data_IF_874112618452
#
_entry.id   IF_874112618452
#
_cell.length_a   1.000
_cell.length_b   1.000
_cell.length_c   1.000
_cell.angle_alpha   90.00
_cell.angle_beta   90.00
_cell.angle_gamma   90.00
#
_symmetry.space_group_name_H-M   'P 1'
#
loop_
_entity.id
_entity.type
_entity.pdbx_description
1 polymer ?
#
# COMPACT_ATOMS: atom_id res chain seq x y z
N UNK A 1 27.36 -29.54 -18.92
CA UNK A 1 27.89 -30.92 -18.29
C UNK A 1 28.41 -31.75 -19.55
N UNK A 2 29.13 -32.19 -19.16
CA UNK A 2 29.44 -33.31 -20.90
C UNK A 2 28.91 -34.24 -20.70
N UNK A 3 28.42 -34.85 -21.91
CA UNK A 3 27.67 -35.96 -21.84
C UNK A 3 28.75 -37.39 -22.66
N UNK A 4 28.38 -37.99 -22.48
CA UNK A 4 29.54 -39.70 -22.94
C UNK A 4 28.89 -40.21 -23.98
N UNK A 5 28.82 -39.97 -25.18
CA UNK A 5 28.57 -40.43 -26.63
C UNK A 5 29.74 -41.09 -27.25
N UNK A 6 29.35 -41.94 -28.59
CA UNK A 6 29.71 -42.65 -29.53
C UNK A 6 31.26 -41.43 -29.95
N UNK A 7 32.03 -42.06 -30.02
CA UNK A 7 33.73 -41.56 -29.72
C UNK A 7 34.06 -41.19 -28.59
N UNK A 8 33.40 -40.63 -27.31
CA UNK A 8 34.14 -40.58 -26.27
C UNK A 8 35.35 -41.60 -26.05
N UNK A 9 36.31 -41.09 -25.50
CA UNK A 9 37.52 -41.46 -24.77
C UNK A 9 37.75 -41.35 -23.52
N UNK A 10 38.61 -42.32 -22.60
CA UNK A 10 38.97 -42.12 -21.26
C UNK A 10 38.29 -42.58 -20.42
N UNK A 11 38.62 -42.36 -19.16
CA UNK A 11 38.57 -43.01 -18.00
C UNK A 11 36.80 -43.01 -17.34
N UNK A 12 36.11 -41.76 -17.61
CA UNK A 12 34.25 -41.13 -17.61
C UNK A 12 34.05 -42.69 -18.49
N UNK A 13 34.46 -42.94 -19.78
CA UNK A 13 33.59 -44.15 -20.22
C UNK A 13 34.54 -45.68 -19.97
N UNK A 14 35.29 -45.77 -19.33
CA UNK A 14 35.47 -47.00 -18.37
C UNK A 14 34.74 -46.86 -17.24
N UNK A 15 34.65 -45.74 -16.23
CA UNK A 15 33.53 -46.02 -15.68
C UNK A 15 32.13 -45.93 -15.70
N UNK A 16 31.70 -45.65 -16.61
CA UNK A 16 30.19 -46.02 -17.65
C UNK A 16 30.04 -47.91 -18.05
N UNK A 17 31.35 -48.05 -18.33
CA UNK A 17 31.21 -49.76 -19.17
C UNK A 17 31.45 -50.61 -18.06
N UNK A 18 31.83 -49.83 -17.43
CA UNK A 18 32.00 -50.69 -15.63
C UNK A 18 30.77 -51.09 -14.88
N UNK A 19 30.23 -49.67 -14.76
CA UNK A 19 28.45 -49.50 -14.30
C UNK A 19 27.93 -50.09 -15.43
N UNK A 20 27.65 -50.27 -16.98
CA UNK A 20 26.80 -50.43 -17.05
C UNK A 20 27.13 -52.14 -17.29
N UNK A 21 28.72 -52.67 -17.33
CA UNK A 21 28.17 -54.33 -16.71
C UNK A 21 27.93 -54.45 -15.25
N UNK A 22 27.80 -53.70 -14.75
CA UNK A 22 27.93 -53.94 -13.17
C UNK A 22 25.58 -54.41 -13.12
N UNK A 23 25.06 -53.24 -13.94
CA UNK A 23 23.31 -53.07 -14.02
C UNK A 23 23.47 -54.41 -15.53
N UNK A 24 23.74 -55.06 -15.58
CA UNK A 24 23.62 -56.34 -16.44
C UNK A 24 23.90 -56.15 -18.02
N UNK A 25 25.02 -55.21 -18.69
CA UNK A 25 25.10 -55.18 -20.39
C UNK A 25 24.92 -56.25 -20.97
N UNK A 26 24.44 -56.48 -21.99
CA UNK A 26 24.31 -58.10 -22.70
C UNK A 26 24.91 -57.61 -24.18
N UNK A 27 25.86 -57.75 -24.63
CA UNK A 27 26.73 -58.60 -24.21
C UNK A 27 27.69 -57.98 -23.39
N UNK A 28 28.66 -58.57 -22.51
CA UNK A 28 29.54 -57.92 -21.37
C UNK A 28 30.47 -56.94 -22.63
N UNK A 29 30.42 -55.23 -21.07
CA UNK A 29 31.44 -54.67 -22.56
C UNK A 29 32.87 -54.93 -21.97
N UNK A 30 33.72 -54.95 -22.66
CA UNK A 30 35.23 -54.17 -22.51
C UNK A 30 35.36 -53.25 -21.84
N UNK A 31 35.64 -52.85 -20.96
CA UNK A 31 36.24 -51.56 -20.00
C UNK A 31 37.57 -51.00 -21.03
N UNK A 32 37.25 -50.16 -22.02
CA UNK A 32 38.89 -50.39 -22.66
C UNK A 32 38.54 -48.59 -22.90
N UNK A 33 38.04 -47.90 -22.42
CA UNK A 33 37.63 -46.66 -22.25
C UNK A 33 37.36 -45.90 -23.50
N UNK A 34 36.47 -46.77 -24.52
CA UNK A 34 36.26 -46.34 -26.07
C UNK A 34 34.80 -46.57 -25.86
N UNK A 35 34.04 -45.60 -26.16
CA UNK A 35 32.51 -45.08 -26.68
C UNK A 35 32.08 -45.81 -28.21
N UNK A 36 32.84 -46.94 -28.22
CA UNK A 36 32.83 -47.41 -29.46
C UNK A 36 30.67 -48.00 -29.45
N UNK A 37 30.12 -47.98 -30.69
CA UNK A 37 28.84 -48.60 -31.24
C UNK A 37 28.35 -49.99 -30.38
N UNK A 38 28.91 -50.96 -29.81
CA UNK A 38 28.47 -51.74 -28.67
C UNK A 38 28.00 -51.36 -27.26
N UNK A 39 28.83 -50.29 -26.43
CA UNK A 39 28.99 -49.15 -25.62
C UNK A 39 27.59 -48.58 -25.97
N UNK A 40 27.39 -47.90 -27.07
CA UNK A 40 25.92 -46.78 -27.31
C UNK A 40 24.67 -47.83 -27.18
N UNK A 41 24.84 -48.75 -27.60
CA UNK A 41 23.70 -49.83 -27.80
C UNK A 41 23.98 -50.41 -26.13
N UNK A 42 24.55 -50.97 -25.24
CA UNK A 42 23.99 -50.89 -23.86
C UNK A 42 23.91 -49.67 -23.64
N UNK A 43 24.61 -48.47 -23.70
CA UNK A 43 23.50 -47.50 -23.20
C UNK A 43 21.98 -47.11 -23.56
N UNK A 44 21.47 -47.19 -24.98
CA UNK A 44 20.25 -47.66 -25.26
C UNK A 44 19.75 -48.37 -24.46
N UNK A 45 20.31 -49.73 -24.63
CA UNK A 45 19.62 -50.96 -23.67
C UNK A 45 19.06 -50.43 -22.07
N UNK A 46 20.23 -49.88 -21.72
CA UNK A 46 20.06 -49.44 -20.18
C UNK A 46 19.20 -48.27 -20.13
N UNK A 47 18.85 -47.28 -20.79
CA UNK A 47 18.03 -46.22 -20.93
C UNK A 47 16.69 -46.98 -21.04
N UNK A 48 15.92 -47.58 -22.59
CA UNK A 48 15.18 -48.14 -22.55
C UNK A 48 14.50 -49.04 -20.95
N UNK A 49 15.75 -49.98 -20.38
CA UNK A 49 15.42 -50.21 -19.02
C UNK A 49 15.06 -49.67 -17.54
N UNK A 50 15.53 -48.19 -17.65
CA UNK A 50 14.85 -47.38 -16.70
C UNK A 50 14.30 -46.56 -17.08
N UNK A 51 13.53 -46.79 -18.15
CA UNK A 51 12.59 -45.61 -18.65
C UNK A 51 13.05 -44.76 -19.06
N UNK A 52 14.28 -44.04 -19.13
CA UNK A 52 14.96 -42.95 -19.87
C UNK A 52 15.16 -42.43 -21.29
N UNK A 53 14.82 -41.61 -22.01
CA UNK A 53 14.98 -41.08 -23.39
C UNK A 53 15.88 -42.19 -23.60
N UNK A 54 15.91 -42.90 -24.60
CA UNK A 54 16.71 -44.03 -25.66
C UNK A 54 17.82 -43.70 -26.65
N UNK A 55 18.68 -42.40 -26.15
CA UNK A 55 19.22 -41.73 -27.52
C UNK A 55 20.37 -42.26 -27.85
N UNK A 56 21.11 -43.12 -26.57
CA UNK A 56 22.35 -43.81 -27.16
C UNK A 56 23.53 -43.10 -26.29
N UNK A 57 23.49 -41.83 -25.75
CA UNK A 57 24.33 -40.77 -24.82
C UNK A 57 24.08 -41.01 -23.50
N UNK A 58 24.77 -41.26 -22.45
CA UNK A 58 25.24 -41.36 -21.25
C UNK A 58 25.07 -39.44 -21.13
N UNK A 59 24.32 -39.12 -21.17
CA UNK A 59 23.89 -37.79 -20.18
C UNK A 59 23.83 -37.78 -18.66
N UNK A 60 23.76 -36.68 -18.16
CA UNK A 60 23.47 -36.37 -16.92
C UNK A 60 22.25 -37.60 -16.22
N UNK A 61 20.88 -37.66 -16.87
CA UNK A 61 19.71 -38.54 -16.51
C UNK A 61 20.70 -40.19 -16.26
N UNK A 62 20.83 -40.32 -17.02
CA UNK A 62 21.41 -41.56 -17.67
C UNK A 62 22.59 -42.30 -16.68
N UNK A 63 23.92 -41.08 -16.12
CA UNK A 63 24.87 -40.92 -15.81
C UNK A 63 24.11 -41.49 -14.09
N UNK A 64 23.37 -39.89 -13.93
CA UNK A 64 22.49 -40.43 -12.12
C UNK A 64 22.17 -41.74 -12.18
N UNK A 65 20.95 -42.09 -13.19
CA UNK A 65 20.27 -43.70 -13.09
C UNK A 65 21.29 -44.96 -12.82
N UNK A 66 22.41 -44.76 -13.14
CA UNK A 66 23.30 -45.82 -13.28
C UNK A 66 23.53 -45.74 -11.51
N UNK A 67 23.75 -44.33 -11.31
CA UNK A 67 24.51 -44.43 -9.80
C UNK A 67 23.11 -44.86 -8.57
N UNK A 68 21.63 -44.79 -9.02
CA UNK A 68 20.91 -45.17 -8.31
C UNK A 68 20.60 -46.46 -8.59
N UNK A 69 21.27 -47.19 -9.11
CA UNK A 69 20.49 -48.67 -9.53
C UNK A 69 19.46 -48.90 -10.57
N UNK A 70 19.44 -47.91 -11.58
CA UNK A 70 18.15 -47.88 -12.51
C UNK A 70 17.12 -47.01 -11.82
N UNK A 71 16.99 -46.67 -10.78
CA UNK A 71 16.02 -45.62 -10.21
C UNK A 71 16.27 -44.23 -10.19
N UNK A 72 15.73 -43.16 -10.52
CA UNK A 72 16.38 -42.21 -10.37
C UNK A 72 15.30 -41.59 -8.66
N UNK A 73 16.06 -40.75 -8.22
CA UNK A 73 14.87 -40.34 -6.93
C UNK A 73 13.45 -39.27 -8.07
N UNK A 74 12.83 -39.59 -7.47
CA UNK A 74 11.41 -38.84 -7.91
C UNK A 74 11.59 -37.72 -7.11
N UNK A 75 11.21 -36.50 -8.10
CA UNK A 75 11.12 -35.14 -7.55
C UNK A 75 9.46 -35.09 -7.31
N UNK A 76 8.83 -35.15 -5.67
CA UNK A 76 7.81 -35.45 -5.38
C UNK A 76 7.03 -33.75 -5.09
N UNK A 77 8.01 -32.38 -5.13
CA UNK A 77 7.14 -31.54 -5.73
C UNK A 77 7.16 -31.36 -7.27
N UNK A 78 5.98 -30.88 -7.61
CA UNK A 78 5.74 -29.93 -9.20
C UNK A 78 6.59 -29.58 -9.47
N UNK A 79 6.93 -29.24 -11.10
CA UNK A 79 7.55 -28.94 -11.55
C UNK A 79 7.06 -27.69 -11.58
N UNK A 80 7.82 -26.30 -10.74
CA UNK A 80 7.46 -25.16 -10.67
C UNK A 80 8.32 -24.67 -11.96
N UNK A 81 9.13 -25.07 -12.71
CA UNK A 81 9.19 -24.24 -14.50
C UNK A 81 7.99 -24.09 -15.11
N UNK A 82 6.86 -25.22 -14.80
CA UNK A 82 5.48 -25.15 -15.66
C UNK A 82 4.97 -23.53 -15.11
N UNK A 83 5.08 -23.52 -13.93
CA UNK A 83 4.17 -22.71 -12.61
C UNK A 83 4.91 -21.25 -12.58
N UNK A 84 5.99 -21.13 -13.14
CA UNK A 84 6.57 -20.22 -13.13
C UNK A 84 5.93 -18.61 -13.69
N UNK A 85 5.13 -18.85 -14.74
CA UNK A 85 4.37 -17.78 -15.03
C UNK A 85 3.66 -17.00 -14.42
N UNK A 86 2.24 -18.27 -13.44
CA UNK A 86 1.42 -18.01 -12.50
C UNK A 86 2.18 -17.30 -11.16
N UNK A 87 3.44 -17.94 -11.04
CA UNK A 87 4.10 -16.99 -9.68
C UNK A 87 4.38 -15.71 -10.19
N UNK A 88 5.03 -15.66 -10.93
CA UNK A 88 5.20 -14.51 -11.66
C UNK A 88 3.67 -13.44 -11.22
N UNK A 89 2.84 -13.66 -11.97
CA UNK A 89 1.38 -12.81 -11.85
C UNK A 89 1.13 -12.93 -10.44
N UNK A 90 0.88 -13.42 -9.71
CA UNK A 90 0.99 -13.81 -8.22
C UNK A 90 1.85 -12.63 -7.37
N UNK A 91 2.90 -12.58 -7.89
CA UNK A 91 3.83 -11.98 -7.54
C UNK A 91 3.54 -10.20 -8.05
N UNK A 92 3.38 -9.95 -9.07
CA UNK A 92 3.33 -8.84 -9.63
C UNK A 92 1.54 -8.32 -8.96
N UNK A 93 0.78 -8.90 -8.93
CA UNK A 93 -0.63 -8.23 -8.46
C UNK A 93 -0.36 -8.22 -7.18
N UNK A 94 0.01 -8.62 -5.96
CA UNK A 94 0.78 -8.79 -5.05
C UNK A 94 1.63 -7.06 -4.59
N UNK A 95 2.34 -7.27 -5.44
CA UNK A 95 3.25 -5.95 -5.79
C UNK A 95 2.19 -4.40 -5.94
N UNK A 96 1.09 -4.70 -6.44
CA UNK A 96 0.02 -3.51 -7.21
C UNK A 96 -0.77 -3.53 -5.54
N UNK A 97 -0.97 -4.60 -5.30
CA UNK A 97 -1.71 -4.79 -3.96
C UNK A 97 -0.92 -3.29 -2.73
N UNK A 98 0.12 -4.13 -2.28
CA UNK A 98 1.18 -2.93 -1.93
C UNK A 98 1.01 -1.81 -2.02
N UNK A 99 1.49 -1.30 -3.23
CA UNK A 99 1.42 0.14 -3.61
C UNK A 99 -0.18 0.65 -3.52
N UNK A 100 -1.40 -0.13 -3.54
CA UNK A 100 -2.31 0.74 -3.35
C UNK A 100 -2.11 0.44 -1.80
N UNK A 101 -1.95 -0.01 -0.94
CA UNK A 101 -2.14 0.42 0.39
C UNK A 101 -1.21 1.38 0.81
N UNK A 102 -0.39 1.49 0.15
CA UNK A 102 1.17 2.73 0.66
C UNK A 102 0.54 3.94 0.18
N UNK A 103 -0.51 4.33 -0.98
CA UNK A 103 -1.21 5.30 -1.08
C UNK A 103 -2.19 5.81 -0.74
N UNK A 104 -3.58 4.52 -0.24
CA UNK A 104 -3.99 4.80 0.88
C UNK A 104 -3.22 5.07 2.12
N UNK A 105 -2.57 4.70 2.42
CA UNK A 105 -2.09 5.41 4.15
C UNK A 105 -1.38 6.63 3.56
N UNK A 106 -0.88 6.79 2.75
CA UNK A 106 -0.75 8.15 2.43
C UNK A 106 -1.93 9.02 2.11
N UNK A 107 -2.92 8.87 1.63
CA UNK A 107 -4.16 9.83 1.48
C UNK A 107 -4.34 9.98 2.85
N UNK A 108 -4.74 9.20 3.68
CA UNK A 108 -4.91 8.89 5.14
C UNK A 108 -3.97 9.73 6.10
N UNK A 109 -2.77 9.75 5.88
CA UNK A 109 -1.71 10.50 6.78
C UNK A 109 -1.85 12.29 6.14
N UNK A 110 -2.08 12.40 4.79
CA UNK A 110 -2.53 14.10 4.31
C UNK A 110 -3.89 14.35 4.86
N UNK A 111 -4.85 13.51 5.59
CA UNK A 111 -6.01 13.90 5.72
C UNK A 111 -5.76 14.48 6.80
N UNK A 112 -5.07 13.44 7.89
CA UNK A 112 -5.10 13.97 8.96
C UNK A 112 -4.03 15.20 9.30
N UNK A 113 -3.17 15.34 8.39
CA UNK A 113 -2.59 16.85 8.39
C UNK A 113 -3.38 18.25 8.28
N UNK A 114 -4.32 17.54 7.21
CA UNK A 114 -5.07 18.66 7.13
C UNK A 114 -6.01 18.98 8.29
N UNK A 115 -6.64 17.86 8.71
CA UNK A 115 -7.70 18.00 10.09
C UNK A 115 -6.66 18.43 11.31
N UNK A 116 -5.93 18.47 10.83
CA UNK A 116 -4.74 19.03 12.53
C UNK A 116 -4.48 20.52 12.63
N UNK A 117 -3.91 20.67 11.20
CA UNK A 117 -3.95 22.14 11.10
C UNK A 117 -5.54 22.93 11.19
N UNK A 118 -6.53 22.73 10.60
CA UNK A 118 -7.66 23.24 10.22
C UNK A 118 -8.23 23.31 11.44
N UNK A 119 -8.63 21.96 12.78
CA UNK A 119 -8.55 22.43 14.14
C UNK A 119 -7.61 23.37 14.90
N UNK A 120 -6.73 23.51 14.91
CA UNK A 120 -5.64 24.53 15.50
C UNK A 120 -6.10 26.24 14.93
N UNK A 121 -6.74 25.89 13.59
CA UNK A 121 -7.24 27.42 13.23
C UNK A 121 -8.55 28.21 13.85
N UNK A 122 -9.27 26.77 13.88
CA UNK A 122 -10.23 26.62 14.47
C UNK A 122 -10.75 27.25 15.75
N UNK A 123 -9.72 26.04 16.32
CA UNK A 123 -9.61 26.47 17.73
C UNK A 123 -8.66 27.97 18.52
N UNK A 124 -7.81 28.51 17.47
CA UNK A 124 -7.71 29.77 17.49
C UNK A 124 -8.33 30.66 17.05
N UNK A 125 -9.18 30.53 16.78
CA UNK A 125 -10.70 31.85 16.70
C UNK A 125 -11.60 31.87 17.26
N UNK A 126 -11.96 30.50 18.26
CA UNK A 126 -12.35 30.59 19.24
C UNK A 126 -12.29 30.99 19.95
N UNK A 127 -10.26 30.74 20.51
CA UNK A 127 -10.24 31.44 21.97
C UNK A 127 -10.14 33.07 21.30
N UNK A 128 -10.15 33.48 20.51
CA UNK A 128 -9.90 34.96 20.22
C UNK A 128 -10.99 35.99 20.37
N UNK A 129 -12.04 34.79 19.90
CA UNK A 129 -13.68 35.25 19.69
C UNK A 129 -14.13 35.74 21.64
N UNK A 130 -13.63 34.44 22.22
CA UNK A 130 -13.95 34.40 23.84
C UNK A 130 -13.68 35.47 24.21
N UNK A 131 -12.15 36.02 23.73
CA UNK A 131 -11.85 37.46 24.49
C UNK A 131 -12.65 38.79 24.15
N UNK A 132 -13.10 38.79 22.64
CA UNK A 132 -13.80 39.93 22.12
C UNK A 132 -15.54 39.76 22.70
N UNK A 133 -15.93 38.97 23.61
CA UNK A 133 -17.13 38.72 24.15
C UNK A 133 -16.94 39.51 25.62
N UNK A 134 -16.05 39.14 25.92
CA UNK A 134 -15.93 40.27 27.13
C UNK A 134 -15.71 42.08 26.75
N UNK A 135 -15.32 42.41 25.85
CA UNK A 135 -15.66 43.74 25.17
C UNK A 135 -17.21 44.40 25.05
N UNK A 136 -17.66 43.25 24.38
CA UNK A 136 -19.06 43.29 24.03
C UNK A 136 -19.65 43.48 25.39
N UNK A 137 -19.76 42.77 26.47
CA UNK A 137 -20.73 42.36 27.51
C UNK A 137 -20.44 43.73 28.33
N UNK A 138 -19.26 44.32 28.01
CA UNK A 138 -18.83 46.06 28.46
C UNK A 138 -19.56 46.83 27.75
N UNK A 139 -19.68 46.76 26.65
CA UNK A 139 -20.77 47.97 25.76
C UNK A 139 -22.10 47.90 26.35
N UNK A 140 -22.31 46.55 26.36
CA UNK A 140 -23.97 46.14 27.12
C UNK A 140 -24.16 46.89 28.52
N UNK A 141 -23.77 46.34 29.36
CA UNK A 141 -23.62 47.03 30.14
C UNK A 141 -23.42 49.04 30.36
N UNK A 142 -22.64 48.64 29.81
CA UNK A 142 -23.06 50.78 29.41
C UNK A 142 -24.30 51.66 28.83
N UNK A 143 -24.78 50.48 27.78
CA UNK A 143 -26.03 50.91 27.22
C UNK A 143 -27.25 50.71 28.72
N UNK A 144 -27.23 50.10 29.59
CA UNK A 144 -27.91 49.24 30.84
C UNK A 144 -27.80 50.88 31.42
N UNK A 145 -26.38 51.14 32.03
CA UNK A 145 -26.17 52.03 32.82
C UNK A 145 -27.22 53.24 32.24
N UNK A 146 -26.93 53.19 30.85
CA UNK A 146 -27.50 54.94 30.16
C UNK A 146 -28.99 54.60 30.42
N UNK A 147 -29.40 53.66 30.11
CA UNK A 147 -30.94 53.32 29.86
C UNK A 147 -31.36 53.67 31.69
N UNK A 148 -30.63 53.12 32.61
CA UNK A 148 -31.17 53.43 34.01
C UNK A 148 -30.81 54.76 34.18
N UNK A 149 -30.25 55.96 33.86
CA UNK A 149 -29.65 57.51 33.82
C UNK A 149 -31.12 57.81 33.40
N UNK A 150 -31.45 57.18 31.98
CA UNK A 150 -32.40 58.14 31.26
C UNK A 150 -33.77 57.75 32.11
N UNK A 151 -34.12 56.61 32.37
CA UNK A 151 -35.25 56.34 33.49
C UNK A 151 -35.57 57.66 34.80
N UNK A 152 -34.02 57.65 35.18
CA UNK A 152 -34.40 58.57 36.17
C UNK A 152 -34.57 59.99 35.70
N UNK A 153 -34.58 60.34 34.88
CA UNK A 153 -33.81 61.54 34.16
C UNK A 153 -35.37 62.12 33.16
N UNK A 154 -36.30 61.03 33.06
CA UNK A 154 -37.44 60.74 31.94
C UNK A 154 -38.87 62.25 32.40
N UNK A 155 -38.96 62.21 33.63
CA UNK A 155 -39.94 62.78 34.30
C UNK A 155 -39.01 64.33 34.66
N UNK A 156 -37.91 64.08 35.03
CA UNK A 156 -36.91 65.36 35.75
C UNK A 156 -37.07 66.12 35.11
N UNK A 157 -36.16 65.89 33.82
CA UNK A 157 -35.31 66.66 32.60
C UNK A 157 -35.58 66.24 31.27
N UNK A 158 -36.55 66.33 30.63
CA UNK A 158 -36.55 65.86 28.92
C UNK A 158 -35.76 65.76 28.36
N UNK A 159 -35.43 67.41 28.28
CA UNK A 159 -34.04 67.36 27.39
C UNK A 159 -32.85 66.67 27.46
N UNK A 160 -32.38 66.09 28.72
CA UNK A 160 -31.51 65.23 29.11
C UNK A 160 -31.41 64.04 28.99
N UNK A 161 -32.77 63.70 28.98
CA UNK A 161 -33.14 62.21 29.02
C UNK A 161 -33.25 61.74 27.31
N UNK A 162 -33.55 63.01 26.51
CA UNK A 162 -33.47 62.85 24.91
C UNK A 162 -31.53 62.99 24.69
N UNK A 163 -30.84 63.58 25.10
CA UNK A 163 -29.25 63.24 25.11
C UNK A 163 -29.06 61.77 25.43
N UNK A 164 -29.64 61.43 26.24
CA UNK A 164 -29.01 59.42 27.14
C UNK A 164 -29.65 58.73 25.86
N UNK A 165 -30.48 58.95 25.31
CA UNK A 165 -31.77 58.32 24.28
C UNK A 165 -30.11 57.93 22.93
N UNK A 166 -29.51 59.36 22.76
CA UNK A 166 -29.09 59.26 21.59
C UNK A 166 -27.47 58.66 21.99
N UNK A 167 -27.06 58.67 23.17
CA UNK A 167 -26.20 57.87 24.01
C UNK A 167 -26.06 56.16 23.84
N UNK A 168 -27.25 56.08 24.18
CA UNK A 168 -27.76 54.35 23.80
C UNK A 168 -27.78 54.10 22.65
N UNK A 169 -28.10 54.77 21.82
CA UNK A 169 -28.54 54.51 20.25
C UNK A 169 -26.90 54.75 19.60
N UNK A 170 -25.66 55.51 19.87
CA UNK A 170 -24.33 55.74 19.92
C UNK A 170 -23.46 54.23 20.46
N UNK A 171 -24.12 53.93 21.24
CA UNK A 171 -22.93 52.50 22.31
C UNK A 171 -23.69 51.41 21.47
N UNK A 172 -24.84 51.56 21.44
CA UNK A 172 -25.75 50.43 20.32
C UNK A 172 -25.13 50.11 18.88
N UNK A 173 -25.24 51.12 18.11
CA UNK A 173 -23.97 51.32 17.01
C UNK A 173 -22.99 50.58 17.34
N UNK A 174 -22.12 51.29 18.20
CA UNK A 174 -20.54 50.97 18.50
C UNK A 174 -20.59 48.92 18.69
N UNK A 175 -21.48 48.67 19.39
CA UNK A 175 -21.77 46.84 19.56
C UNK A 175 -21.65 46.37 18.62
N UNK A 176 -23.06 47.24 17.48
CA UNK A 176 -22.58 46.54 16.18
C UNK A 176 -21.26 45.91 14.85
N UNK A 177 -21.27 47.42 15.58
CA UNK A 177 -19.84 47.77 14.88
C UNK A 177 -18.55 46.62 15.06
N UNK A 178 -18.40 46.38 15.82
CA UNK A 178 -17.35 46.12 16.97
C UNK A 178 -17.62 44.52 16.61
N UNK A 179 -19.13 43.80 16.75
CA UNK A 179 -18.97 42.51 16.30
C UNK A 179 -18.88 42.25 14.90
N UNK A 180 -19.21 43.33 14.19
CA UNK A 180 -19.10 43.12 12.72
C UNK A 180 -17.70 42.85 11.86
N UNK A 181 -17.18 44.07 12.79
CA UNK A 181 -15.34 44.01 12.42
C UNK A 181 -14.36 42.66 13.13
N UNK A 182 -15.24 42.51 14.20
CA UNK A 182 -13.54 41.78 14.87
C UNK A 182 -14.67 40.46 15.47
N UNK A 183 -15.71 39.97 15.37
CA UNK A 183 -16.06 38.54 16.18
C UNK A 183 -16.43 37.90 14.44
N UNK A 184 -17.43 38.28 13.87
CA UNK A 184 -17.80 37.55 12.80
C UNK A 184 -16.59 36.96 11.84
N UNK A 185 -15.13 38.05 11.43
CA UNK A 185 -14.18 37.40 11.03
C UNK A 185 -13.51 36.20 11.78
N UNK A 186 -13.87 35.68 12.51
CA UNK A 186 -13.14 35.08 13.11
C UNK A 186 -14.31 33.97 13.24
N UNK A 187 -15.64 33.88 13.38
CA UNK A 187 -16.32 32.78 13.08
C UNK A 187 -16.84 32.31 11.40
N UNK A 188 -15.89 33.05 10.33
CA UNK A 188 -16.12 33.00 9.29
C UNK A 188 -14.99 31.93 9.37
N UNK A 189 -13.80 32.05 9.46
CA UNK A 189 -12.26 31.44 9.49
C UNK A 189 -12.77 29.96 10.09
N UNK A 190 -13.13 29.99 11.48
CA UNK A 190 -13.21 28.54 12.10
C UNK A 190 -14.24 27.13 11.39
N UNK A 191 -15.59 28.58 10.48
CA UNK A 191 -16.76 27.93 9.69
C UNK A 191 -15.87 27.26 8.10
N UNK A 192 -14.45 28.01 7.80
CA UNK A 192 -14.09 27.68 6.25
C UNK A 192 -13.53 26.66 6.78
N UNK A 193 -12.87 26.49 8.17
CA UNK A 193 -11.77 25.51 8.66
C UNK A 193 -12.26 23.79 8.64
N UNK A 194 -13.49 24.75 8.98
CA UNK A 194 -15.03 22.94 8.53
C UNK A 194 -15.02 23.01 6.81
N UNK A 195 -15.23 23.48 6.39
CA UNK A 195 -15.30 23.30 5.02
C UNK A 195 -13.87 22.44 4.05
N UNK A 196 -12.90 23.04 4.71
CA UNK A 196 -11.86 22.63 4.25
C UNK A 196 -11.48 20.73 4.60
N UNK A 197 -11.59 20.64 5.50
CA UNK A 197 -11.63 19.58 6.53
C UNK A 197 -12.85 18.72 5.21
N UNK A 198 -13.79 18.79 5.63
CA UNK A 198 -15.16 18.25 4.79
C UNK A 198 -14.58 17.71 3.56
N UNK A 199 -14.27 18.85 2.84
CA UNK A 199 -13.71 18.85 1.06
C UNK A 199 -12.59 17.71 1.51
N UNK A 200 -11.51 17.57 1.95
CA UNK A 200 -10.49 16.95 1.81
C UNK A 200 -11.08 15.46 2.37
N UNK A 201 -11.89 15.52 3.46
CA UNK A 201 -12.66 14.17 3.98
C UNK A 201 -13.28 13.50 2.88
N UNK A 202 -14.35 14.47 2.06
CA UNK A 202 -14.59 13.70 0.96
C UNK A 202 -13.93 12.84 -0.23
N UNK A 203 -12.75 13.95 -0.92
CA UNK A 203 -11.98 13.26 -1.97
C UNK A 203 -11.36 12.35 -1.25
N UNK A 204 -10.37 12.11 0.00
CA UNK A 204 -9.86 11.11 0.59
C UNK A 204 -11.32 9.66 0.39
N UNK A 205 -12.00 9.91 0.89
CA UNK A 205 -12.98 9.03 0.68
C UNK A 205 -13.47 8.41 -0.69
N UNK A 206 -13.42 9.24 -1.38
CA UNK A 206 -13.52 8.61 -2.76
C UNK A 206 -12.56 8.23 -3.89
N UNK A 207 -11.60 8.56 -2.99
CA UNK A 207 -10.13 7.82 -3.22
C UNK A 207 -9.78 6.71 -2.40
N UNK A 208 -9.87 6.17 -1.59
CA UNK A 208 -10.09 5.00 -0.91
C UNK A 208 -10.91 4.13 -1.26
N UNK A 209 -11.89 4.34 -1.81
CA UNK A 209 -13.09 3.38 -2.07
C UNK A 209 -12.96 3.42 -3.99
N UNK A 210 -11.74 3.95 -4.90
CA UNK A 210 -11.36 3.24 -6.06
C UNK A 210 -10.41 2.31 -5.81
N UNK A 211 -9.18 2.68 -4.69
CA UNK A 211 -8.19 1.81 -4.48
C UNK A 211 -8.66 0.51 -3.74
N UNK A 212 -9.83 0.13 -3.34
CA UNK A 212 -10.34 -0.76 -2.74
C UNK A 212 -11.11 -1.46 -3.84
N UNK A 213 -11.87 -0.91 -4.66
CA UNK A 213 -12.48 -1.77 -5.77
C UNK A 213 -10.97 -2.12 -6.90
N UNK A 214 -10.25 -1.59 -6.77
CA UNK A 214 -9.10 -1.86 -7.70
C UNK A 214 -8.12 -3.66 -6.99
N UNK A 215 -8.41 -3.67 -5.63
CA UNK A 215 -7.86 -4.71 -5.00
C UNK A 215 -8.89 -5.64 -5.10
N UNK A 216 -9.50 -5.48 -4.91
CA UNK A 216 -10.91 -6.42 -4.79
C UNK A 216 -10.96 -6.78 -6.40
N UNK A 217 -10.62 -6.17 -6.86
CA UNK A 217 -11.19 -6.92 -8.71
C UNK A 217 -9.46 -7.83 -8.95
N UNK A 218 -8.63 -7.32 -8.37
CA UNK A 218 -7.03 -8.00 -8.60
C UNK A 218 -7.19 -9.70 -7.69
N UNK A 219 -8.05 -9.52 -6.37
CA UNK A 219 -8.43 -10.91 -5.67
C UNK A 219 -9.57 -11.91 -6.54
N UNK A 220 -9.70 -10.97 -7.67
CA UNK A 220 -10.61 -12.35 -8.46
C UNK A 220 -9.83 -12.94 -9.25
N UNK A 221 -8.92 -12.58 -10.13
CA UNK A 221 -8.08 -12.63 -10.89
C UNK A 221 -7.07 -13.82 -10.41
#
# INVERSE_FOLDING_TARGET
>A
MASLKKGSKGSGVKDLQTNLNKAGAKPKLAVDGIFGPITEKAVTVFQKKCGLKADGKAGSYTLASIKFGGKLPEMTVPDFTQKKKHFKEVTDLNRQNVASYEKMQEAIANLAKVASKEVAIASKSIRDNRKLWVEIDGYVDAVIDRQAEFDAELLKNPKNAAKLVKECEKIHKQVISFGSSNISPNVHKALASMDAVEEKLSSTTAFLKSERKAINKRKEE
#
